data_IF_443182809317
#
_entry.id   IF_443182809317
#
_cell.length_a   1.000
_cell.length_b   1.000
_cell.length_c   1.000
_cell.angle_alpha   90.00
_cell.angle_beta   90.00
_cell.angle_gamma   90.00
#
_symmetry.space_group_name_H-M   'P 1'
#
loop_
_entity.id
_entity.type
_entity.pdbx_description
1 polymer ?
#
# COMPACT_ATOMS: atom_id res chain seq x y z
N UNK A 1 -9.85 -9.06 8.94
CA UNK A 1 -10.79 -8.41 8.66
C UNK A 1 -11.11 -8.91 7.62
N UNK A 2 -12.59 -9.31 7.05
CA UNK A 2 -13.06 -9.00 5.56
C UNK A 2 -13.95 -7.94 4.91
N UNK A 3 -13.03 -7.89 3.85
CA UNK A 3 -13.76 -6.22 2.82
C UNK A 3 -14.97 -6.61 1.75
N UNK A 4 -15.76 -6.63 1.35
CA UNK A 4 -16.14 -6.25 -0.07
C UNK A 4 -16.01 -5.78 -1.01
N UNK A 5 -15.22 -6.43 -2.23
CA UNK A 5 -14.67 -6.05 -3.46
C UNK A 5 -15.47 -5.15 -4.36
N UNK A 6 -14.90 -4.89 -5.47
CA UNK A 6 -15.57 -4.41 -6.29
C UNK A 6 -16.09 -5.41 -7.61
N UNK A 7 -15.62 -6.56 -7.86
CA UNK A 7 -16.24 -7.88 -8.42
C UNK A 7 -17.25 -8.61 -7.82
N UNK A 8 -18.54 -8.78 -8.51
CA UNK A 8 -19.64 -9.91 -7.99
C UNK A 8 -18.87 -11.13 -7.05
N UNK A 9 -19.26 -11.34 -5.83
CA UNK A 9 -18.72 -12.12 -4.82
C UNK A 9 -17.49 -12.16 -4.78
N UNK A 10 -16.52 -11.05 -4.78
CA UNK A 10 -15.29 -10.94 -4.47
C UNK A 10 -15.06 -9.98 -3.20
N UNK A 11 -14.20 -10.83 -2.28
CA UNK A 11 -13.83 -10.24 -1.34
C UNK A 11 -12.49 -10.30 -0.56
N UNK A 12 -11.79 -9.64 -0.23
CA UNK A 12 -10.35 -9.07 0.35
C UNK A 12 -10.38 -9.31 2.03
N UNK A 13 -9.58 -10.52 2.12
CA UNK A 13 -9.07 -10.85 3.51
C UNK A 13 -8.09 -9.87 3.81
N UNK A 14 -8.15 -9.30 4.98
CA UNK A 14 -6.87 -8.05 5.52
C UNK A 14 -6.44 -8.68 6.90
N UNK A 15 -5.34 -9.19 6.81
CA UNK A 15 -4.28 -9.95 7.61
C UNK A 15 -4.03 -8.69 8.38
N UNK A 16 -3.30 -9.20 9.84
CA UNK A 16 -2.95 -8.96 10.79
C UNK A 16 -0.95 -9.21 10.26
N UNK A 17 -0.29 -7.71 9.92
CA UNK A 17 0.48 -7.56 9.47
C UNK A 17 2.05 -8.63 10.33
N UNK A 18 3.01 -9.00 9.40
CA UNK A 18 4.06 -9.82 9.97
C UNK A 18 5.19 -9.40 9.29
N UNK A 19 6.37 -9.94 9.41
CA UNK A 19 7.64 -9.99 8.86
C UNK A 19 7.12 -10.46 7.27
N UNK A 20 7.86 -9.56 6.40
CA UNK A 20 7.68 -10.26 4.70
C UNK A 20 7.85 -11.57 4.98
N UNK A 21 8.58 -12.63 5.27
CA UNK A 21 8.55 -14.06 4.71
C UNK A 21 7.23 -14.92 5.83
N UNK A 22 6.81 -14.42 7.00
CA UNK A 22 6.33 -14.84 7.06
C UNK A 22 4.54 -14.45 7.03
N UNK A 23 4.58 -13.17 6.12
CA UNK A 23 3.31 -12.83 5.50
C UNK A 23 2.83 -13.33 4.34
N UNK A 24 4.03 -13.65 3.54
CA UNK A 24 4.56 -14.64 2.59
C UNK A 24 3.43 -15.69 2.40
N UNK A 25 4.05 -17.12 3.46
CA UNK A 25 4.09 -17.81 3.51
C UNK A 25 2.58 -18.01 4.00
N UNK A 26 2.03 -17.01 4.93
CA UNK A 26 0.71 -17.32 5.58
C UNK A 26 -0.34 -16.49 4.25
N UNK A 27 0.18 -16.08 3.93
CA UNK A 27 -0.67 -16.00 2.36
C UNK A 27 -0.87 -16.87 1.12
N UNK A 28 0.42 -17.52 1.11
CA UNK A 28 0.35 -19.18 0.37
C UNK A 28 -0.60 -19.98 1.09
N UNK A 29 -0.63 -20.39 2.33
CA UNK A 29 -2.03 -21.01 3.27
C UNK A 29 -2.86 -20.71 3.14
N UNK A 30 -3.29 -19.68 2.73
CA UNK A 30 -5.11 -19.10 2.73
C UNK A 30 -5.48 -19.08 1.19
N UNK A 31 -4.57 -18.94 0.48
CA UNK A 31 -4.69 -19.26 -1.06
C UNK A 31 -4.91 -20.36 -0.99
N UNK A 32 -4.63 -21.66 -0.59
CA UNK A 32 -4.88 -22.72 -0.74
C UNK A 32 -6.08 -23.57 -0.06
N UNK A 33 -5.73 -22.87 1.54
CA UNK A 33 -7.02 -22.88 2.32
C UNK A 33 -8.32 -22.45 1.34
N UNK A 34 -8.09 -21.27 0.83
CA UNK A 34 -9.71 -21.03 0.12
C UNK A 34 -10.19 -21.61 -0.92
N UNK A 35 -8.78 -22.17 -1.84
CA UNK A 35 -9.36 -23.16 -2.92
C UNK A 35 -10.11 -24.37 -2.42
N UNK A 36 -9.38 -24.65 -1.20
CA UNK A 36 -10.04 -26.40 -0.54
C UNK A 36 -10.84 -26.05 0.06
N UNK A 37 -11.43 -25.13 0.80
CA UNK A 37 -13.11 -25.03 1.52
C UNK A 37 -13.65 -25.11 0.23
N UNK A 38 -13.49 -23.75 -0.62
CA UNK A 38 -14.81 -23.63 -1.74
C UNK A 38 -15.18 -24.94 -2.46
N UNK A 39 -13.67 -25.75 -2.67
CA UNK A 39 -14.22 -27.10 -3.83
C UNK A 39 -15.31 -27.81 -2.43
N UNK A 40 -15.06 -28.17 -1.19
CA UNK A 40 -15.73 -28.77 -0.24
C UNK A 40 -17.49 -28.20 -0.41
N UNK A 41 -17.73 -26.94 -0.65
CA UNK A 41 -19.00 -25.82 -0.56
C UNK A 41 -19.96 -25.88 -2.28
N UNK A 42 -18.86 -26.81 -3.03
CA UNK A 42 -19.45 -26.82 -4.68
C UNK A 42 -19.49 -25.52 -5.24
N UNK A 43 -18.09 -24.57 -4.70
CA UNK A 43 -18.06 -23.37 -5.26
C UNK A 43 -16.11 -23.18 -6.34
N UNK A 44 -15.62 -22.64 -6.51
CA UNK A 44 -14.34 -21.90 -7.46
C UNK A 44 -13.92 -21.13 -6.53
N UNK A 45 -12.84 -21.06 -6.15
CA UNK A 45 -12.15 -19.82 -5.72
C UNK A 45 -11.70 -19.35 -7.01
N UNK A 46 -11.78 -18.42 -7.60
CA UNK A 46 -10.78 -17.40 -8.37
C UNK A 46 -9.70 -16.32 -7.70
N UNK A 47 -8.32 -16.53 -7.98
CA UNK A 47 -7.76 -15.78 -7.27
C UNK A 47 -6.98 -14.96 -8.20
N UNK A 48 -8.01 -14.11 -8.77
CA UNK A 48 -7.54 -13.20 -9.78
C UNK A 48 -7.95 -11.67 -8.97
N UNK A 49 -7.52 -10.57 -9.53
CA UNK A 49 -7.84 -9.63 -8.81
C UNK A 49 -9.19 -8.68 -9.66
N UNK A 50 -9.31 -8.95 -11.14
CA UNK A 50 -10.24 -9.21 -12.07
C UNK A 50 -10.83 -10.23 -12.77
N UNK A 51 -11.41 -10.69 -12.13
CA UNK A 51 -11.97 -12.65 -12.42
C UNK A 51 -13.08 -12.54 -13.54
N UNK A 52 -13.44 -11.13 -14.36
CA UNK A 52 -14.82 -11.55 -14.95
C UNK A 52 -14.21 -10.46 -16.02
N UNK A 53 -14.39 -10.51 -17.53
CA UNK A 53 -13.78 -9.54 -18.58
C UNK A 53 -14.84 -8.27 -18.39
N UNK A 54 -15.02 -7.48 -18.72
CA UNK A 54 -15.95 -6.16 -19.18
C UNK A 54 -16.47 -5.63 -17.44
N UNK A 55 -15.95 -6.54 -16.22
CA UNK A 55 -16.81 -6.11 -14.88
C UNK A 55 -15.53 -5.63 -14.68
N UNK A 56 -15.72 -4.54 -13.58
CA UNK A 56 -14.53 -4.22 -12.60
C UNK A 56 -14.20 -4.92 -11.61
N UNK A 57 -12.86 -5.22 -11.40
CA UNK A 57 -12.62 -5.62 -9.78
C UNK A 57 -11.34 -5.07 -8.67
N UNK A 58 -10.97 -5.56 -7.97
CA UNK A 58 -10.04 -4.74 -7.06
C UNK A 58 -8.97 -5.62 -6.97
N UNK A 59 -7.93 -5.25 -6.63
CA UNK A 59 -6.36 -6.03 -6.52
C UNK A 59 -6.30 -5.81 -5.13
N UNK A 60 -5.00 -6.55 -4.62
CA UNK A 60 -4.77 -6.74 -3.01
C UNK A 60 -3.36 -5.90 -3.14
N UNK A 61 -3.13 -4.67 -2.63
CA UNK A 61 -2.34 -3.61 -2.65
C UNK A 61 -1.83 -4.00 -1.14
N UNK A 62 -0.18 -4.18 -0.67
CA UNK A 62 0.81 -4.39 0.43
C UNK A 62 0.98 -3.20 0.58
N UNK A 63 0.40 -3.27 1.92
CA UNK A 63 1.35 -2.03 3.05
C UNK A 63 2.21 -2.68 3.28
N UNK A 64 3.83 -1.90 3.60
CA UNK A 64 5.14 -2.46 3.85
C UNK A 64 5.57 -1.46 4.83
N UNK A 65 6.71 -1.70 5.83
CA UNK A 65 7.20 -0.81 6.01
C UNK A 65 8.37 -1.19 6.73
N UNK A 66 9.84 -0.40 7.16
CA UNK A 66 11.13 -0.95 7.52
C UNK A 66 11.13 -0.95 8.81
N UNK A 67 11.49 -1.90 9.61
CA UNK A 67 11.69 -1.50 10.95
C UNK A 67 13.03 -2.04 11.43
N UNK A 68 13.80 -1.61 12.53
CA UNK A 68 14.67 -2.07 12.93
C UNK A 68 15.29 -3.03 14.34
N UNK A 69 15.65 -3.87 14.72
CA UNK A 69 15.43 -4.75 15.39
C UNK A 69 15.17 -4.37 16.62
N UNK A 70 15.31 -3.09 16.84
CA UNK A 70 14.97 -2.78 18.42
C UNK A 70 13.27 -2.24 17.92
N UNK A 71 13.18 -2.41 17.05
CA UNK A 71 11.23 -2.06 16.59
C UNK A 71 11.03 -0.33 16.73
N UNK A 72 12.32 0.09 16.03
CA UNK A 72 11.90 1.89 15.36
C UNK A 72 12.02 1.46 13.80
N UNK A 73 10.41 2.14 13.25
CA UNK A 73 10.19 1.93 12.27
C UNK A 73 10.54 2.92 11.69
N UNK A 74 11.21 3.11 10.45
CA UNK A 74 12.32 4.14 9.70
C UNK A 74 10.88 4.79 8.50
N UNK A 75 9.92 4.39 8.69
CA UNK A 75 9.06 5.24 8.00
C UNK A 75 8.13 5.84 8.63
N UNK A 76 8.39 5.93 9.48
CA UNK A 76 7.68 7.06 10.42
C UNK A 76 8.11 8.25 10.43
N UNK A 77 7.57 9.77 9.91
CA UNK A 77 7.58 10.85 9.81
C UNK A 77 8.04 11.57 11.13
N UNK A 78 7.25 10.90 11.70
CA UNK A 78 6.88 11.55 13.59
C UNK A 78 5.93 12.81 13.34
N UNK A 79 6.09 13.55 14.28
CA UNK A 79 5.20 14.87 14.78
C UNK A 79 6.10 15.99 13.95
N UNK A 80 7.32 15.87 13.59
CA UNK A 80 7.72 17.31 12.84
C UNK A 80 8.93 16.86 12.01
N UNK A 81 8.09 15.99 10.55
CA UNK A 81 8.77 15.31 9.61
C UNK A 81 9.90 16.21 9.21
N UNK A 82 10.19 17.51 9.06
CA UNK A 82 10.62 18.40 8.16
C UNK A 82 12.13 18.05 8.99
N UNK A 83 12.39 17.95 10.26
CA UNK A 83 13.09 18.11 11.17
C UNK A 83 14.05 16.81 11.24
N UNK A 84 12.93 14.96 10.98
CA UNK A 84 13.49 14.00 10.84
C UNK A 84 14.03 13.16 9.83
N UNK A 85 15.65 13.97 9.76
CA UNK A 85 16.39 13.74 8.53
C UNK A 85 16.52 12.21 8.66
N UNK A 86 16.71 11.52 9.84
CA UNK A 86 16.65 9.82 9.00
C UNK A 86 15.46 9.30 8.19
N UNK A 87 14.02 9.83 8.95
CA UNK A 87 12.84 9.35 7.60
C UNK A 87 13.37 9.83 6.55
N UNK A 88 13.49 11.55 6.45
CA UNK A 88 13.92 12.21 5.10
C UNK A 88 14.90 11.30 4.05
N UNK A 89 15.78 10.90 4.85
CA UNK A 89 16.62 10.29 3.66
C UNK A 89 16.56 8.91 3.39
N UNK A 90 15.89 7.88 4.12
CA UNK A 90 15.04 6.73 4.24
C UNK A 90 14.13 6.55 2.69
N UNK A 91 13.15 7.91 2.96
CA UNK A 91 12.58 7.74 1.83
C UNK A 91 12.96 8.59 0.87
N UNK A 92 13.88 9.23 0.58
CA UNK A 92 14.70 9.87 -0.54
C UNK A 92 15.34 8.43 -1.40
N UNK A 93 16.14 7.50 -0.51
CA UNK A 93 16.72 6.10 -0.77
C UNK A 93 15.59 5.26 -1.58
N UNK A 94 14.48 4.97 -0.80
CA UNK A 94 13.38 4.29 -1.64
C UNK A 94 13.07 5.11 -2.70
N UNK A 95 12.65 6.29 -3.00
CA UNK A 95 12.15 6.77 -4.10
C UNK A 95 13.25 6.44 -5.21
N UNK A 96 14.77 6.93 -5.18
CA UNK A 96 15.67 6.71 -6.03
C UNK A 96 15.26 4.86 -6.38
N UNK A 97 15.29 4.17 -5.58
CA UNK A 97 15.15 2.55 -5.40
C UNK A 97 14.30 2.28 -6.65
N UNK A 98 12.74 2.49 -6.04
CA UNK A 98 11.62 2.24 -6.81
C UNK A 98 12.29 2.97 -8.83
N UNK A 99 12.25 3.88 -8.48
CA UNK A 99 12.90 4.57 -10.11
C UNK A 99 14.01 3.90 -10.73
N UNK A 100 14.73 3.42 -9.92
CA UNK A 100 16.10 2.74 -10.61
C UNK A 100 15.80 1.35 -11.55
N UNK A 101 14.89 0.90 -10.25
CA UNK A 101 14.25 -0.56 -10.62
C UNK A 101 12.99 -0.71 -11.02
N UNK A 102 12.52 0.32 -11.65
CA UNK A 102 11.30 0.33 -11.92
C UNK A 102 10.71 -0.72 -13.13
N UNK A 103 11.33 -1.00 -13.55
CA UNK A 103 11.58 -2.31 -14.39
C UNK A 103 11.01 -3.52 -13.86
N UNK A 104 12.03 -3.71 -12.48
CA UNK A 104 11.83 -5.16 -12.07
C UNK A 104 10.27 -5.31 -10.77
N UNK A 105 10.42 -4.20 -10.74
CA UNK A 105 8.94 -3.93 -10.10
C UNK A 105 7.71 -4.41 -11.15
N UNK A 106 7.67 -3.34 -12.48
CA UNK A 106 6.87 -4.08 -13.24
C UNK A 106 6.54 -5.30 -13.73
N UNK A 107 7.71 -5.97 -13.71
CA UNK A 107 8.11 -7.72 -14.36
C UNK A 107 7.54 -8.50 -13.12
N UNK A 108 7.31 -7.81 -11.51
CA UNK A 108 6.46 -8.58 -10.70
C UNK A 108 5.60 -8.81 -10.59
N UNK A 109 4.76 -7.94 -11.35
CA UNK A 109 3.35 -7.53 -11.71
C UNK A 109 2.76 -8.14 -12.98
N UNK A 110 3.55 -8.60 -14.14
CA UNK A 110 3.72 -9.00 -15.12
C UNK A 110 3.17 -10.55 -15.01
N UNK A 111 2.02 -10.69 -14.99
CA UNK A 111 1.99 -12.07 -14.66
C UNK A 111 0.19 -12.33 -15.95
N UNK A 112 -0.40 -13.32 -15.94
CA UNK A 112 -1.38 -13.35 -17.42
C UNK A 112 -2.57 -13.47 -16.16
N UNK A 113 -2.77 -13.24 -15.01
CA UNK A 113 -3.77 -13.27 -14.02
C UNK A 113 -4.09 -11.78 -13.97
N UNK A 114 -3.19 -10.81 -14.57
CA UNK A 114 -3.06 -9.59 -14.04
C UNK A 114 -3.67 -8.46 -15.88
N UNK A 115 -3.66 -9.13 -17.18
CA UNK A 115 -4.31 -8.62 -18.14
C UNK A 115 -5.10 -8.31 -17.94
N UNK A 116 -6.11 -8.19 -17.53
CA UNK A 116 -7.45 -7.72 -17.30
C UNK A 116 -7.57 -6.46 -16.42
N UNK A 117 -6.52 -6.45 -15.43
CA UNK A 117 -5.85 -5.21 -14.37
C UNK A 117 -5.57 -3.94 -15.28
N UNK A 118 -5.08 -4.28 -16.28
CA UNK A 118 -4.26 -2.60 -17.28
C UNK A 118 -5.31 -2.21 -17.72
N UNK A 119 -4.50 -0.81 -17.26
CA UNK A 119 -5.81 0.00 -17.78
C UNK A 119 -7.34 0.38 -16.43
N UNK A 120 -7.38 -0.68 -15.96
CA UNK A 120 -8.36 0.07 -14.76
C UNK A 120 -8.54 1.14 -13.53
N UNK A 121 -9.07 1.16 -12.85
CA UNK A 121 -9.62 2.29 -12.18
C UNK A 121 -8.09 2.26 -10.94
N UNK A 122 -8.00 0.94 -10.35
CA UNK A 122 -6.54 1.08 -9.66
C UNK A 122 -5.24 1.11 -10.39
N UNK A 123 -4.08 1.44 -9.87
CA UNK A 123 -3.01 1.89 -11.20
C UNK A 123 -2.67 0.82 -11.47
N UNK A 124 -2.94 1.20 -12.85
CA UNK A 124 -2.08 -0.70 -13.43
C UNK A 124 -0.73 -1.01 -13.45
N UNK A 125 -0.05 -1.94 -13.31
CA UNK A 125 1.32 -2.45 -13.13
C UNK A 125 2.42 -2.03 -13.83
N UNK A 126 2.14 -0.81 -14.83
CA UNK A 126 3.01 -0.42 -15.39
C UNK A 126 2.80 0.79 -15.42
N UNK A 127 2.19 1.66 -14.33
CA UNK A 127 2.35 3.01 -13.82
C UNK A 127 2.77 2.81 -12.09
N UNK A 128 3.85 2.84 -11.70
CA UNK A 128 4.71 3.38 -10.50
C UNK A 128 4.34 4.87 -10.02
N UNK A 129 3.71 5.31 -9.29
CA UNK A 129 3.57 6.36 -8.55
C UNK A 129 3.55 6.42 -7.13
N UNK A 130 4.12 7.22 -6.27
CA UNK A 130 4.21 7.51 -4.80
C UNK A 130 3.62 9.04 -4.61
N UNK A 131 2.57 8.82 -3.21
CA UNK A 131 2.30 9.26 -3.04
C UNK A 131 2.09 9.45 -1.42
N UNK A 132 2.68 11.20 -0.93
CA UNK A 132 3.27 11.58 0.07
C UNK A 132 1.80 11.67 1.18
N UNK A 133 1.26 12.11 0.52
CA UNK A 133 -0.02 12.96 1.49
C UNK A 133 0.79 14.83 1.70
N UNK A 134 -0.54 15.96 1.43
CA UNK A 134 -0.15 17.16 1.59
C UNK A 134 1.12 17.61 2.63
N UNK A 135 0.94 16.83 3.63
CA UNK A 135 2.19 17.31 4.71
C UNK A 135 3.40 17.19 3.93
N UNK A 136 3.89 15.82 3.88
CA UNK A 136 5.40 15.25 3.16
C UNK A 136 5.47 16.21 2.22
N UNK A 137 4.33 16.17 1.06
CA UNK A 137 4.47 16.78 -0.46
C UNK A 137 5.19 18.33 -0.02
N UNK A 138 4.94 18.77 0.77
CA UNK A 138 5.43 20.03 1.01
C UNK A 138 6.50 19.94 1.23
N UNK A 139 7.05 19.51 2.47
CA UNK A 139 8.42 19.28 3.41
C UNK A 139 9.32 19.22 2.15
N UNK A 140 8.90 17.75 0.88
CA UNK A 140 9.74 17.48 -0.29
C UNK A 140 9.55 18.76 -0.90
N UNK A 141 8.93 19.33 -0.76
CA UNK A 141 8.88 20.98 -2.12
C UNK A 141 9.73 21.95 -1.69
N UNK A 142 9.38 22.03 -0.67
CA UNK A 142 10.34 22.44 0.59
C UNK A 142 12.25 22.41 0.17
N UNK A 143 12.52 21.08 0.66
CA UNK A 143 13.99 20.49 -0.03
C UNK A 143 14.22 20.58 -1.15
N UNK A 144 13.45 20.63 -2.57
CA UNK A 144 13.77 20.34 -3.42
C UNK A 144 14.15 21.98 -4.10
N UNK A 145 13.23 22.81 -3.36
CA UNK A 145 13.04 24.48 -3.98
C UNK A 145 14.04 25.25 -3.69
N UNK A 146 14.49 24.77 -2.08
CA UNK A 146 15.24 25.86 -1.50
C UNK A 146 16.39 25.02 -0.82
N UNK A 147 16.65 23.91 -0.75
CA UNK A 147 17.80 22.83 0.02
C UNK A 147 17.41 22.69 1.40
N UNK A 148 16.58 22.96 1.94
CA UNK A 148 16.51 23.23 3.41
C UNK A 148 14.30 23.00 3.37
N UNK A 149 14.13 22.37 4.50
CA UNK A 149 12.53 22.63 4.68
C UNK A 149 12.37 22.74 6.47
N UNK A 150 11.60 24.30 6.70
CA UNK A 150 11.84 25.19 7.89
C UNK A 150 10.80 24.81 8.32
N UNK A 151 9.47 23.92 7.62
CA UNK A 151 8.37 23.77 8.70
C UNK A 151 7.84 22.47 7.84
N UNK A 152 6.95 22.08 8.78
CA UNK A 152 5.43 20.85 8.40
C UNK A 152 4.34 21.71 8.16
N UNK A 153 3.53 21.56 7.33
CA UNK A 153 1.98 21.74 7.93
C UNK A 153 1.65 20.87 8.33
N UNK A 154 0.66 20.87 9.51
CA UNK A 154 -0.07 19.97 10.20
C UNK A 154 -1.21 19.48 9.48
N UNK A 155 -0.96 17.91 9.50
CA UNK A 155 -1.73 17.02 8.75
C UNK A 155 -3.50 17.70 9.64
N UNK A 156 -3.92 18.05 8.59
CA UNK A 156 -5.68 18.09 9.05
C UNK A 156 -6.19 16.47 9.77
N UNK A 157 -7.00 16.64 10.47
CA UNK A 157 -7.85 15.53 11.30
C UNK A 157 -9.27 15.59 11.01
N UNK A 158 -9.63 14.38 10.39
CA UNK A 158 -10.86 14.04 10.17
C UNK A 158 -11.73 13.72 11.10
N UNK A 159 -12.63 14.91 11.58
CA UNK A 159 -13.59 14.35 12.80
C UNK A 159 -14.81 13.60 12.58
N UNK A 160 -14.60 12.27 12.95
CA UNK A 160 -15.31 11.08 12.62
C UNK A 160 -16.52 11.12 13.20
N UNK A 161 -17.06 12.32 14.46
CA UNK A 161 -17.91 12.42 14.96
C UNK A 161 -18.83 11.54 15.68
N UNK A 162 -17.96 10.58 15.96
CA UNK A 162 -18.48 9.18 16.97
C UNK A 162 -17.54 9.51 17.87
N UNK A 163 -18.13 9.55 19.35
CA UNK A 163 -17.18 9.73 20.39
C UNK A 163 -16.69 8.51 20.94
N UNK A 164 -17.18 7.10 19.82
CA UNK A 164 -16.07 6.12 20.52
C UNK A 164 -15.04 5.55 19.83
N UNK A 165 -14.86 6.45 18.61
CA UNK A 165 -13.72 6.37 17.63
C UNK A 165 -12.37 7.46 17.49
N UNK A 166 -11.28 7.36 17.45
CA UNK A 166 -10.60 8.06 17.09
C UNK A 166 -10.79 8.80 16.29
N UNK A 167 -9.96 10.33 16.45
CA UNK A 167 -10.15 11.57 14.99
C UNK A 167 -8.79 10.62 13.96
N UNK A 168 -9.32 10.80 12.94
CA UNK A 168 -8.71 9.91 11.96
C UNK A 168 -7.48 10.98 11.20
N UNK A 169 -6.36 10.84 10.95
CA UNK A 169 -5.67 12.05 10.16
C UNK A 169 -5.69 11.52 8.54
N UNK A 170 -6.16 12.77 8.06
CA UNK A 170 -6.38 13.02 6.82
C UNK A 170 -5.28 12.28 5.66
N UNK A 171 -3.76 12.47 6.61
CA UNK A 171 -3.06 12.14 5.66
C UNK A 171 -2.20 10.58 5.86
N UNK A 172 -3.02 10.09 7.41
CA UNK A 172 -2.41 9.10 7.76
C UNK A 172 -2.50 7.68 7.03
N UNK A 173 -3.46 7.22 5.71
CA UNK A 173 -3.40 6.76 5.11
C UNK A 173 -2.37 6.48 4.06
N UNK A 174 -1.24 7.23 4.17
CA UNK A 174 -0.37 6.91 2.85
C UNK A 174 0.97 7.67 3.29
N UNK A 175 1.15 7.58 4.88
CA UNK A 175 2.51 7.28 4.79
C UNK A 175 3.63 6.34 4.82
N UNK A 176 2.75 5.37 4.21
CA UNK A 176 3.21 3.99 4.03
C UNK A 176 3.17 3.38 2.60
N UNK A 177 2.68 4.47 2.04
CA UNK A 177 1.55 3.62 0.55
C UNK A 177 2.73 4.15 -0.49
N UNK A 178 4.06 3.56 -0.20
CA UNK A 178 5.49 3.73 -1.44
C UNK A 178 4.92 2.35 -2.01
N UNK A 179 4.16 1.75 -2.16
CA UNK A 179 3.68 0.30 -2.45
C UNK A 179 3.69 1.14 -4.13
N UNK A 180 4.46 0.48 -5.08
CA UNK A 180 4.23 0.21 -6.43
C UNK A 180 3.70 -1.04 -6.89
N UNK A 181 2.86 -1.35 -5.99
CA UNK A 181 1.72 -3.23 -6.26
C UNK A 181 0.36 -2.93 -5.45
N UNK A 182 0.24 -1.52 -5.99
CA UNK A 182 -1.45 -1.26 -5.37
C UNK A 182 -2.16 -1.87 -6.56
#
# INVERSE_FOLDING_TARGET
TKHNEVAPAQHELAPIYETANIAVDHNQLVMETMKKVAGRHGMTCLLHEKPFAGVNGSGKHNNWSLGTDNGVNLLDPGDTPNENIQFLLVLACILKAVDTHADLLRQSASDVGNDHRLGANEAPPAIISVFLGEQLEDVVKQLVETGDATHSIQGGKLLTGVSTLPDLDKDATDRNRTSPFA
#
